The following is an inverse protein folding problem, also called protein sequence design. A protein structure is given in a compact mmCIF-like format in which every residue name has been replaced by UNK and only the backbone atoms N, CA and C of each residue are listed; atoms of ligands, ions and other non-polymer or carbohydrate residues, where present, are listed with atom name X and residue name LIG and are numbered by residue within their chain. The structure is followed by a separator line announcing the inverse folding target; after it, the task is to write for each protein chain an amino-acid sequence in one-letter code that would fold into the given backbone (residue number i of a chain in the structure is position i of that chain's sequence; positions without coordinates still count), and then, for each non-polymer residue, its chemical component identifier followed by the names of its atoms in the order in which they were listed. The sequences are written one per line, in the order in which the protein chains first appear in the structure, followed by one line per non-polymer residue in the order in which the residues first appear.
data_IF_478183355095
#
_entry.id   IF_478183355095
#
_cell.length_a   1.000
_cell.length_b   1.000
_cell.length_c   1.000
_cell.angle_alpha   90.00
_cell.angle_beta   90.00
_cell.angle_gamma   90.00
#
_symmetry.space_group_name_H-M   'P 1'
#
loop_
_entity.id
_entity.type
_entity.pdbx_description
1 polymer ?
#
# COMPACT_ATOMS: atom_id res chain seq x y z
N UNK A 1 17.79 30.34 -9.14
CA UNK A 1 16.98 28.89 -9.01
C UNK A 1 16.49 28.82 -10.48
N UNK A 2 17.05 27.73 -10.58
CA UNK A 2 16.05 26.97 -11.54
C UNK A 2 14.64 26.19 -10.62
N UNK A 3 13.83 26.77 -10.35
CA UNK A 3 12.64 25.98 -10.37
C UNK A 3 12.37 24.38 -10.94
N UNK A 4 12.84 22.97 -10.60
CA UNK A 4 12.83 21.87 -11.31
C UNK A 4 11.44 21.75 -11.41
N UNK A 5 10.62 22.01 -12.55
CA UNK A 5 9.56 21.52 -13.33
C UNK A 5 8.95 20.15 -12.76
N UNK A 6 8.52 20.18 -11.77
CA UNK A 6 8.31 18.67 -11.48
C UNK A 6 7.21 18.16 -12.10
N UNK A 7 7.72 16.95 -12.92
CA UNK A 7 6.82 16.61 -13.76
C UNK A 7 5.52 16.67 -14.07
N UNK A 8 4.33 16.85 -14.72
CA UNK A 8 3.29 17.01 -14.48
C UNK A 8 2.67 15.37 -14.22
N UNK A 9 2.82 14.51 -14.68
CA UNK A 9 2.63 13.14 -14.27
C UNK A 9 2.89 13.00 -13.01
N UNK A 10 3.83 13.51 -12.15
CA UNK A 10 4.61 13.14 -10.73
C UNK A 10 3.23 13.84 -9.71
N UNK A 11 2.78 15.24 -10.35
CA UNK A 11 1.97 16.18 -9.52
C UNK A 11 0.94 15.65 -9.72
N UNK A 12 0.21 14.93 -10.34
CA UNK A 12 -1.19 14.21 -10.71
C UNK A 12 -1.01 13.03 -9.74
N UNK A 13 -0.19 12.11 -9.82
CA UNK A 13 0.09 10.82 -9.02
C UNK A 13 -0.20 11.57 -7.90
N UNK A 14 0.71 12.49 -7.11
CA UNK A 14 0.64 13.01 -5.62
C UNK A 14 -0.38 13.53 -5.24
N UNK A 15 -1.39 14.34 -6.12
CA UNK A 15 -2.46 14.48 -5.79
C UNK A 15 -3.18 13.62 -5.75
N UNK A 16 -3.43 12.22 -6.40
CA UNK A 16 -5.05 11.01 -6.49
C UNK A 16 -3.84 10.42 -4.73
N UNK A 17 -2.91 10.64 -4.52
CA UNK A 17 -2.16 10.22 -3.16
C UNK A 17 -2.87 10.71 -2.00
N UNK A 18 -2.63 12.11 -1.79
CA UNK A 18 -2.87 12.93 -1.19
C UNK A 18 -4.49 12.77 -0.92
N UNK A 19 -6.00 12.84 -2.19
CA UNK A 19 -6.87 12.76 -2.29
C UNK A 19 -7.52 11.22 -1.44
N UNK A 20 -6.08 10.42 -1.46
CA UNK A 20 -6.74 8.87 -0.69
C UNK A 20 -6.19 9.12 0.81
N UNK A 21 -5.52 9.61 1.14
CA UNK A 21 -4.93 10.18 2.87
C UNK A 21 -6.08 10.71 3.36
N UNK A 22 -6.45 11.94 2.87
CA UNK A 22 -7.64 12.93 3.30
C UNK A 22 -8.83 12.41 3.58
N UNK A 23 -9.30 10.94 2.87
CA UNK A 23 -10.30 10.29 2.83
C UNK A 23 -10.32 9.50 3.93
N UNK A 24 -9.15 8.98 4.27
CA UNK A 24 -8.80 8.43 5.72
C UNK A 24 -8.53 9.33 7.01
N UNK A 25 -8.35 10.47 6.85
CA UNK A 25 -8.15 11.59 7.37
C UNK A 25 -9.65 11.91 7.80
N UNK A 26 -10.70 12.10 6.81
CA UNK A 26 -11.91 12.22 7.49
C UNK A 26 -12.62 10.94 8.19
N UNK A 27 -11.74 10.13 8.23
CA UNK A 27 -12.34 8.78 9.03
C UNK A 27 -11.87 8.62 10.04
N UNK A 28 -10.83 10.06 10.61
CA UNK A 28 -10.11 10.15 11.49
C UNK A 28 -9.24 8.92 12.13
N UNK A 29 -8.78 8.18 11.11
CA UNK A 29 -7.92 6.93 10.39
C UNK A 29 -5.71 7.27 11.07
N UNK A 30 -6.07 9.08 10.01
CA UNK A 30 -4.37 9.37 9.95
C UNK A 30 -4.61 10.92 9.72
N UNK A 31 -3.33 11.57 10.12
CA UNK A 31 -3.64 13.04 10.02
C UNK A 31 -2.68 13.06 8.82
N UNK A 32 -2.99 13.98 8.17
CA UNK A 32 -2.31 14.81 6.44
C UNK A 32 -1.97 15.80 6.57
N UNK A 33 -0.18 16.03 6.47
CA UNK A 33 0.49 17.28 6.92
C UNK A 33 1.10 17.90 5.89
N UNK A 34 0.31 18.35 4.95
CA UNK A 34 0.44 18.89 3.42
C UNK A 34 1.87 20.27 3.67
N UNK A 35 2.21 20.95 4.76
CA UNK A 35 2.91 21.42 5.36
C UNK A 35 4.31 20.90 5.59
N UNK A 36 4.67 19.91 4.58
CA UNK A 36 6.59 19.57 5.14
C UNK A 36 7.52 20.31 4.32
N UNK A 37 8.71 20.85 4.66
CA UNK A 37 9.52 20.97 4.01
C UNK A 37 10.30 20.37 3.08
N UNK A 38 10.68 19.16 3.34
CA UNK A 38 11.31 17.84 2.58
C UNK A 38 10.35 17.26 1.47
N UNK A 39 8.96 16.92 1.91
CA UNK A 39 8.01 16.22 1.33
C UNK A 39 6.49 16.79 0.74
N UNK A 40 6.58 15.89 0.11
CA UNK A 40 4.86 16.78 -0.82
C UNK A 40 4.07 16.76 0.72
N UNK A 41 3.91 15.50 1.24
CA UNK A 41 2.99 15.41 2.41
C UNK A 41 3.11 14.82 3.04
N UNK A 42 3.24 14.64 4.99
CA UNK A 42 3.39 13.79 5.94
C UNK A 42 1.95 12.85 6.26
N UNK A 43 2.01 11.67 6.33
CA UNK A 43 1.09 11.06 6.88
C UNK A 43 1.30 10.30 7.90
N UNK A 44 -0.07 10.37 9.39
CA UNK A 44 0.85 10.00 10.77
C UNK A 44 -0.71 9.26 11.07
N UNK A 45 -0.62 7.93 12.00
CA UNK A 45 -1.55 7.32 12.30
C UNK A 45 -2.06 8.41 13.28
N UNK A 46 -3.40 8.10 13.64
CA UNK A 46 -4.44 8.56 14.63
C UNK A 46 -4.37 7.01 15.86
N UNK A 47 -4.78 7.35 16.75
CA UNK A 47 -4.57 6.35 18.23
C UNK A 47 -6.21 5.51 17.20
N UNK A 48 -7.13 6.18 17.02
CA UNK A 48 -8.02 4.96 16.29
C UNK A 48 -7.53 4.71 14.87
N UNK A 49 -6.59 5.21 14.30
CA UNK A 49 -6.08 4.39 13.50
C UNK A 49 -5.20 3.31 13.55
N UNK A 50 -4.72 2.84 14.71
CA UNK A 50 -3.97 2.33 15.64
C UNK A 50 -4.73 1.12 16.25
N UNK A 51 -5.49 1.78 16.54
CA UNK A 51 -6.73 0.22 16.92
C UNK A 51 -7.65 -0.37 15.53
N UNK A 52 -7.78 0.68 14.55
CA UNK A 52 -8.36 -0.16 13.38
C UNK A 52 -7.18 -1.44 12.59
N UNK A 53 -5.92 -0.96 13.13
CA UNK A 53 -5.30 -1.84 12.53
C UNK A 53 -4.87 -3.02 13.34
N UNK A 54 -4.97 -2.58 14.30
CA UNK A 54 -5.00 -4.27 15.26
C UNK A 54 -5.77 -4.89 15.44
N UNK A 55 -7.12 -4.37 14.91
CA UNK A 55 -8.55 -5.29 14.70
C UNK A 55 -8.37 -5.61 13.52
N UNK A 56 -7.94 -5.18 12.25
CA UNK A 56 -7.81 -5.40 10.83
C UNK A 56 -6.35 -6.99 11.31
N UNK A 57 -5.74 -6.62 11.98
CA UNK A 57 -4.87 -7.65 12.06
C UNK A 57 -5.08 -9.04 12.45
N UNK A 58 -6.19 -9.07 14.10
CA UNK A 58 -6.56 -9.78 14.95
C UNK A 58 -7.64 -10.51 13.58
N UNK A 59 -8.03 -9.82 12.96
CA UNK A 59 -9.42 -10.62 11.92
C UNK A 59 -8.47 -11.44 10.85
N UNK A 60 -7.27 -10.80 10.21
CA UNK A 60 -6.40 -11.43 9.22
C UNK A 60 -6.19 -12.78 9.78
N UNK A 61 -5.38 -12.91 11.39
CA UNK A 61 -5.31 -14.31 12.20
C UNK A 61 -6.42 -15.20 12.15
N UNK A 62 -7.08 -14.52 12.02
CA UNK A 62 -8.44 -15.44 12.40
C UNK A 62 -8.91 -16.49 11.02
N UNK A 63 -8.62 -15.50 10.18
CA UNK A 63 -8.90 -15.67 8.58
C UNK A 63 -7.84 -16.68 8.32
N UNK A 64 -6.68 -16.35 8.63
CA UNK A 64 -5.73 -17.09 8.11
C UNK A 64 -6.08 -18.99 9.08
N UNK A 65 -6.16 -18.76 10.46
CA UNK A 65 -6.64 -20.15 10.46
C UNK A 65 -7.37 -20.59 10.09
N UNK A 66 -8.28 -20.30 9.96
CA UNK A 66 -10.02 -20.52 9.07
C UNK A 66 -9.51 -21.07 7.43
N UNK A 67 -8.75 -20.60 6.69
CA UNK A 67 -8.26 -20.89 5.55
C UNK A 67 -7.26 -21.70 5.59
N UNK A 68 -6.36 -22.09 6.19
CA UNK A 68 -5.38 -22.97 6.47
C UNK A 68 -5.51 -24.34 7.40
N UNK A 69 -6.93 -24.37 7.86
CA UNK A 69 -6.98 -25.20 8.82
C UNK A 69 -6.78 -26.59 8.37
N UNK A 70 -6.92 -26.66 7.71
CA UNK A 70 -7.13 -28.32 6.69
C UNK A 70 -5.11 -28.60 6.35
N UNK A 71 -4.52 -27.36 5.86
CA UNK A 71 -3.37 -27.43 5.40
C UNK A 71 -1.86 -28.39 6.48
N UNK A 72 -1.30 -29.35 6.05
CA UNK A 72 -0.43 -29.97 7.13
C UNK A 72 0.82 -29.22 7.10
N UNK A 73 1.69 -28.41 6.48
CA UNK A 73 2.39 -28.13 6.15
C UNK A 73 2.17 -26.15 5.65
N UNK A 74 1.56 -25.34 6.71
CA UNK A 74 1.13 -24.06 6.32
C UNK A 74 2.08 -23.19 6.18
N UNK A 75 3.29 -23.25 6.96
CA UNK A 75 4.67 -22.73 6.86
C UNK A 75 5.26 -22.54 5.56
N UNK A 76 5.56 -23.98 5.01
CA UNK A 76 5.96 -24.23 3.66
C UNK A 76 5.05 -23.92 2.64
N UNK A 77 3.65 -24.20 2.92
CA UNK A 77 2.50 -23.30 1.86
C UNK A 77 3.16 -21.94 1.14
N UNK A 78 2.70 -21.29 2.51
CA UNK A 78 3.28 -19.52 2.75
C UNK A 78 4.77 -19.35 2.41
N UNK A 79 5.78 -20.14 2.29
CA UNK A 79 6.83 -19.66 1.49
C UNK A 79 7.08 -20.13 -0.03
N UNK A 80 6.30 -21.06 -0.24
CA UNK A 80 5.97 -21.35 -1.81
C UNK A 80 5.50 -20.51 -1.91
N UNK A 81 3.88 -19.53 -1.87
CA UNK A 81 3.34 -18.73 -2.59
C UNK A 81 3.92 -17.34 -2.63
N UNK A 82 4.73 -17.01 -1.23
CA UNK A 82 5.77 -16.35 -1.63
C UNK A 82 6.75 -16.10 -2.53
N UNK A 83 7.66 -17.17 -2.55
CA UNK A 83 8.44 -17.38 -4.27
C UNK A 83 7.94 -17.09 -5.43
N UNK A 84 7.05 -17.76 -5.58
CA UNK A 84 5.67 -18.15 -6.81
C UNK A 84 5.20 -16.18 -7.25
N UNK A 85 4.83 -15.53 -6.07
CA UNK A 85 4.68 -14.20 -5.89
C UNK A 85 5.89 -13.25 -6.76
N UNK A 86 7.05 -13.81 -5.80
CA UNK A 86 7.93 -12.87 -6.19
C UNK A 86 8.56 -12.69 -7.55
N UNK A 87 8.51 -14.10 -8.12
CA UNK A 87 8.84 -14.83 -9.58
C UNK A 87 7.98 -13.52 -10.25
N UNK A 88 6.24 -14.15 -9.82
CA UNK A 88 5.71 -13.37 -11.05
C UNK A 88 5.55 -11.67 -11.21
N UNK A 89 5.65 -11.31 -9.71
CA UNK A 89 5.87 -9.96 -10.15
C UNK A 89 6.47 -9.42 -11.14
N UNK A 90 7.68 -9.41 -11.68
CA UNK A 90 8.48 -9.11 -12.93
C UNK A 90 7.87 -9.12 -14.10
N UNK A 91 7.13 -10.63 -14.33
CA UNK A 91 6.10 -11.01 -15.34
C UNK A 91 5.17 -10.49 -15.47
N UNK A 92 4.62 -9.68 -14.54
CA UNK A 92 3.43 -8.73 -14.71
C UNK A 92 3.84 -7.67 -15.04
N UNK A 93 4.84 -6.77 -14.70
CA UNK A 93 5.36 -5.80 -14.34
C UNK A 93 5.90 -6.03 -16.50
N UNK A 94 6.44 -6.80 -16.72
CA UNK A 94 6.86 -6.67 -18.13
C UNK A 94 5.56 -6.85 -19.54
N UNK A 95 4.65 -7.69 -18.57
CA UNK A 95 3.74 -8.13 -19.58
C UNK A 95 2.60 -6.57 -19.57
N UNK A 96 2.37 -5.85 -18.22
CA UNK A 96 1.91 -4.26 -18.38
C UNK A 96 2.86 -3.59 -19.30
N UNK A 97 3.99 -3.46 -19.60
CA UNK A 97 4.97 -2.55 -20.37
C UNK A 97 4.73 -3.29 -21.14
N UNK A 98 4.31 -3.96 -21.77
CA UNK A 98 4.73 -4.59 -23.38
C UNK A 98 2.92 -3.94 -23.94
N UNK A 99 2.06 -4.65 -22.94
CA UNK A 99 0.92 -4.19 -23.19
C UNK A 99 0.31 -2.52 -23.69
N UNK A 100 1.02 -1.75 -23.32
CA UNK A 100 0.87 -0.10 -23.96
C UNK A 100 0.07 0.12 -22.59
N UNK A 101 0.34 -0.05 -21.13
CA UNK A 101 -0.25 0.64 -20.20
C UNK A 101 0.94 1.62 -19.45
N UNK A 102 1.43 2.36 -19.98
CA UNK A 102 2.86 3.45 -19.43
C UNK A 102 2.91 3.44 -18.26
N UNK A 103 4.18 3.72 -18.07
CA UNK A 103 5.11 3.77 -16.77
C UNK A 103 4.37 4.57 -15.65
#
# INVERSE_FOLDING_TARGET
MEEEKIDGLFQLHTKLYIKKYQKLEKKNLVTVNEDCEDLPFDVTLTEYGEEILEQIGQLEAKWEEIVLEDVEDRTKLLEEMKKVANKALPINYKHKKQQKFVF
#
